data_IF_207819263717
#
_entry.id   IF_207819263717
#
_cell.length_a   1.000
_cell.length_b   1.000
_cell.length_c   1.000
_cell.angle_alpha   90.00
_cell.angle_beta   90.00
_cell.angle_gamma   90.00
#
_symmetry.space_group_name_H-M   'P 1'
#
loop_
_entity.id
_entity.type
_entity.pdbx_description
1 polymer ?
#
# COMPACT_ATOMS: atom_id res chain seq x y z
N UNK A 1 30.72 -44.29 16.28
CA UNK A 1 29.27 -44.94 15.54
C UNK A 1 27.80 -44.36 16.21
N UNK A 2 27.82 -44.60 17.52
CA UNK A 2 26.60 -44.14 17.78
C UNK A 2 26.01 -42.54 17.38
N UNK A 3 27.15 -41.70 17.95
CA UNK A 3 27.04 -40.52 17.53
C UNK A 3 26.83 -39.96 16.22
N UNK A 4 26.98 -40.22 14.76
CA UNK A 4 26.84 -40.14 14.28
C UNK A 4 24.85 -40.30 13.74
N UNK A 5 24.24 -41.71 14.71
CA UNK A 5 23.04 -41.78 14.31
C UNK A 5 22.34 -40.83 14.93
N UNK A 6 22.70 -40.18 15.98
CA UNK A 6 22.13 -39.13 16.71
C UNK A 6 22.15 -37.96 16.06
N UNK A 7 23.60 -37.36 15.60
CA UNK A 7 23.46 -36.06 14.14
C UNK A 7 22.39 -36.08 13.34
N UNK A 8 22.13 -37.46 12.58
CA UNK A 8 21.41 -36.90 11.44
C UNK A 8 19.68 -37.21 11.98
N UNK A 9 19.79 -37.67 13.16
CA UNK A 9 18.03 -37.08 13.59
C UNK A 9 17.58 -35.85 14.15
N UNK A 10 18.56 -35.09 15.01
CA UNK A 10 18.64 -33.99 15.53
C UNK A 10 17.91 -32.81 14.20
N UNK A 11 19.14 -33.10 12.85
CA UNK A 11 19.14 -32.36 11.88
C UNK A 11 17.20 -32.67 11.12
N UNK A 12 16.70 -33.17 11.31
CA UNK A 12 15.34 -33.11 10.34
C UNK A 12 14.29 -32.76 11.33
N UNK A 13 14.80 -32.36 12.36
CA UNK A 13 13.46 -32.30 13.40
C UNK A 13 13.89 -30.82 13.58
N UNK A 14 15.19 -30.10 13.58
CA UNK A 14 15.16 -28.90 13.85
C UNK A 14 14.60 -28.22 12.06
N UNK A 15 14.90 -28.78 10.96
CA UNK A 15 14.05 -28.27 9.88
C UNK A 15 12.69 -28.43 9.67
N UNK A 16 12.24 -29.83 10.32
CA UNK A 16 10.41 -29.77 10.71
C UNK A 16 9.99 -28.39 11.37
N UNK A 17 11.09 -28.22 12.35
CA UNK A 17 10.12 -27.38 13.44
C UNK A 17 10.43 -25.90 12.59
N UNK A 18 11.08 -25.20 11.66
CA UNK A 18 11.50 -24.39 10.97
C UNK A 18 10.38 -24.40 10.07
N UNK A 19 9.78 -25.62 9.75
CA UNK A 19 8.71 -24.96 8.61
C UNK A 19 7.48 -25.74 9.47
N UNK A 20 7.17 -26.06 9.91
CA UNK A 20 5.95 -25.96 11.00
C UNK A 20 5.66 -24.60 11.43
N UNK A 21 6.86 -23.61 12.12
CA UNK A 21 6.42 -22.39 12.57
C UNK A 21 6.30 -21.34 11.00
N UNK A 22 6.93 -21.49 9.94
CA UNK A 22 6.84 -21.12 8.85
C UNK A 22 5.24 -21.00 8.39
N UNK A 23 5.02 -22.37 8.43
CA UNK A 23 3.27 -22.74 8.00
C UNK A 23 2.51 -22.49 9.00
N UNK A 24 2.24 -22.33 10.27
CA UNK A 24 1.68 -21.46 11.22
C UNK A 24 1.84 -20.36 10.97
N UNK A 25 2.82 -19.38 10.45
CA UNK A 25 2.83 -18.01 10.51
C UNK A 25 1.85 -17.91 9.13
N UNK A 26 1.91 -18.50 7.91
CA UNK A 26 1.16 -18.56 6.93
C UNK A 26 -0.02 -18.73 7.31
N UNK A 27 -0.71 -19.34 7.86
CA UNK A 27 -1.89 -19.78 8.36
C UNK A 27 -2.39 -18.72 9.26
N UNK A 28 -1.92 -18.14 10.13
CA UNK A 28 -2.09 -17.27 10.66
C UNK A 28 -2.31 -15.89 9.93
N UNK A 29 -1.47 -15.88 8.95
CA UNK A 29 -1.18 -14.70 8.05
C UNK A 29 -2.61 -14.22 6.87
N UNK A 30 -3.66 -15.33 7.11
CA UNK A 30 -4.48 -15.18 6.63
C UNK A 30 -5.89 -14.33 6.90
N UNK A 31 -6.25 -13.96 8.22
CA UNK A 31 -6.28 -12.93 8.66
C UNK A 31 -5.98 -11.35 8.97
N UNK A 32 -4.58 -11.20 8.41
CA UNK A 32 -4.24 -10.13 8.43
C UNK A 32 -3.33 -9.49 6.97
N UNK A 33 -3.45 -10.65 5.93
CA UNK A 33 -2.93 -10.54 4.56
C UNK A 33 -2.75 -9.09 4.25
N UNK A 34 -3.85 -8.31 4.14
CA UNK A 34 -3.98 -7.02 3.70
C UNK A 34 -2.44 -6.11 3.98
N UNK A 35 -2.13 -6.37 5.52
CA UNK A 35 -1.17 -6.30 6.23
C UNK A 35 -0.01 -6.49 6.16
N UNK A 36 0.45 -8.16 5.81
CA UNK A 36 1.34 -8.33 5.25
C UNK A 36 1.83 -8.06 4.25
N UNK A 37 1.41 -8.07 3.32
CA UNK A 37 1.57 -7.79 1.85
C UNK A 37 1.98 -6.48 1.37
N UNK A 38 1.91 -5.53 2.11
CA UNK A 38 1.85 -4.25 2.11
C UNK A 38 3.89 -3.58 2.29
N UNK A 39 4.05 -3.27 1.51
CA UNK A 39 5.63 -3.28 1.25
C UNK A 39 5.76 -1.94 2.00
N UNK A 40 7.17 -1.52 2.93
CA UNK A 40 7.49 -0.41 3.57
C UNK A 40 7.09 1.23 3.30
N UNK A 41 7.84 0.73 2.06
CA UNK A 41 7.58 1.82 0.76
C UNK A 41 6.12 2.47 0.13
N UNK A 42 5.22 1.42 0.87
CA UNK A 42 4.15 1.60 -0.03
C UNK A 42 3.26 2.46 1.65
N UNK A 43 3.89 1.82 2.79
CA UNK A 43 2.75 2.54 3.76
C UNK A 43 3.81 3.89 4.02
N UNK A 44 4.37 4.06 3.40
CA UNK A 44 5.70 5.39 3.44
C UNK A 44 5.02 6.59 2.54
N UNK A 45 4.49 5.77 1.64
CA UNK A 45 3.81 6.65 -0.25
C UNK A 45 2.76 7.15 0.93
N UNK A 46 1.61 6.16 1.34
CA UNK A 46 0.23 6.64 2.29
C UNK A 46 0.21 7.91 3.29
N UNK A 47 1.56 7.33 4.37
CA UNK A 47 1.39 8.73 5.15
C UNK A 47 1.80 10.02 4.60
N UNK A 48 3.43 10.05 3.94
CA UNK A 48 3.31 10.98 2.75
C UNK A 48 2.46 11.59 1.71
N UNK A 49 1.50 11.27 1.48
CA UNK A 49 0.26 11.71 0.53
C UNK A 49 -0.45 12.12 1.85
N UNK A 50 -1.01 11.63 2.63
CA UNK A 50 -1.95 12.13 3.72
C UNK A 50 -1.07 13.40 4.09
N UNK A 51 -0.22 13.65 4.63
CA UNK A 51 0.74 14.83 5.15
C UNK A 51 0.67 15.87 3.72
N UNK A 52 0.34 15.55 2.74
CA UNK A 52 0.61 16.56 1.64
C UNK A 52 2.27 16.70 1.49
N UNK A 53 3.41 15.89 1.86
CA UNK A 53 4.70 15.57 1.78
C UNK A 53 5.21 15.48 0.21
N UNK A 54 4.82 16.44 -0.74
CA UNK A 54 4.71 16.30 -2.36
C UNK A 54 6.72 15.55 -2.52
N UNK A 55 7.90 16.43 -2.31
CA UNK A 55 8.55 15.75 -2.12
C UNK A 55 9.60 14.50 -1.53
N UNK A 56 8.16 13.97 -0.74
CA UNK A 56 8.61 12.68 -0.03
C UNK A 56 8.10 11.58 -0.90
N UNK A 57 6.93 12.35 -1.33
CA UNK A 57 6.07 11.81 -2.16
C UNK A 57 6.86 11.02 -3.61
N UNK A 58 7.59 12.33 -4.26
CA UNK A 58 8.64 12.12 -5.36
C UNK A 58 9.67 11.37 -5.30
N UNK A 59 9.80 11.18 -4.21
CA UNK A 59 11.57 10.54 -3.76
C UNK A 59 11.11 9.02 -3.53
N UNK A 60 10.06 8.52 -3.45
CA UNK A 60 9.16 7.35 -2.67
C UNK A 60 9.03 6.53 -4.84
N UNK A 61 8.17 7.75 -4.95
CA UNK A 61 8.07 7.30 -6.46
C UNK A 61 8.64 6.70 -7.42
N UNK A 62 10.08 7.34 -7.29
CA UNK A 62 11.55 7.01 -7.75
C UNK A 62 11.65 5.89 -7.31
N UNK A 63 11.55 4.69 -6.38
CA UNK A 63 11.48 3.50 -6.11
C UNK A 63 10.93 2.41 -6.77
N UNK A 64 11.61 1.51 -7.38
CA UNK A 64 11.02 0.47 -8.40
C UNK A 64 9.74 -0.74 -7.64
N UNK A 65 10.16 -0.40 -6.44
CA UNK A 65 8.94 -1.62 -5.70
C UNK A 65 7.86 -0.98 -4.54
N UNK A 66 7.77 0.35 -5.21
CA UNK A 66 6.66 1.01 -4.46
C UNK A 66 5.52 0.10 -5.26
N UNK A 67 4.07 0.36 -4.42
CA UNK A 67 2.59 0.29 -5.33
C UNK A 67 2.05 1.45 -5.18
N UNK A 68 1.72 2.52 -6.29
CA UNK A 68 1.08 3.44 -6.13
C UNK A 68 -0.16 3.51 -5.82
N UNK A 69 -0.71 1.80 -6.05
CA UNK A 69 -2.35 1.86 -5.79
C UNK A 69 -2.29 0.74 -4.61
N UNK A 70 -1.52 1.01 -3.68
CA UNK A 70 -1.40 0.38 -2.49
C UNK A 70 -2.50 0.79 -1.79
N UNK A 71 -3.35 0.27 -0.81
CA UNK A 71 -4.40 0.60 -0.10
C UNK A 71 -3.99 0.50 1.56
N UNK A 72 -4.43 1.66 2.35
CA UNK A 72 -4.57 1.62 3.96
C UNK A 72 -5.59 -0.04 4.46
N UNK A 73 -5.69 0.15 5.50
CA UNK A 73 -6.71 -0.54 5.90
C UNK A 73 -8.18 -0.28 6.16
N UNK A 74 -8.37 1.12 5.50
CA UNK A 74 -9.68 1.70 5.25
C UNK A 74 -10.15 1.26 3.27
N UNK A 75 -8.74 1.14 2.80
CA UNK A 75 -9.08 0.77 1.27
C UNK A 75 -8.62 2.48 0.45
N UNK A 76 -8.07 3.05 1.15
CA UNK A 76 -7.62 4.46 0.95
C UNK A 76 -6.58 3.95 -0.28
N UNK A 77 -5.95 4.57 -1.13
CA UNK A 77 -5.17 4.59 -2.10
C UNK A 77 -4.03 5.61 -1.56
N UNK A 78 -2.81 6.16 -1.96
CA UNK A 78 -2.27 7.46 -1.73
C UNK A 78 -3.22 8.62 -2.34
N UNK A 79 -3.58 8.53 -3.65
CA UNK A 79 -4.67 9.50 -4.44
C UNK A 79 -5.67 9.67 -3.68
N UNK A 80 -6.38 8.92 -3.13
CA UNK A 80 -7.08 9.18 -2.54
C UNK A 80 -7.07 9.67 -1.08
N UNK A 81 -6.28 9.66 -0.43
CA UNK A 81 -5.62 10.29 0.95
C UNK A 81 -5.32 11.44 0.57
N UNK A 82 -4.23 11.94 -0.74
CA UNK A 82 -3.88 13.02 -1.06
C UNK A 82 -5.52 14.02 -1.61
N UNK A 83 -6.48 13.73 -2.07
CA UNK A 83 -7.33 14.10 -2.88
C UNK A 83 -8.33 14.73 -1.60
N UNK A 84 -8.54 13.55 -0.67
CA UNK A 84 -9.15 13.70 0.77
C UNK A 84 -9.24 15.26 1.48
N UNK A 85 -7.61 15.13 1.54
CA UNK A 85 -7.22 16.56 2.04
C UNK A 85 -7.10 17.70 1.09
N UNK A 86 -6.95 17.76 0.27
CA UNK A 86 -6.91 18.94 -1.14
C UNK A 86 -5.57 19.26 -1.24
N UNK A 87 -4.27 17.84 -0.75
CA UNK A 87 -2.35 17.91 -1.22
C UNK A 87 -2.82 18.03 -3.03
N UNK A 88 -3.07 18.93 -3.67
CA UNK A 88 -2.82 19.41 -5.23
C UNK A 88 -1.36 18.62 -5.64
N UNK A 89 -0.49 19.11 -5.51
CA UNK A 89 0.69 18.33 -5.73
C UNK A 89 1.16 17.12 -5.80
N UNK A 90 0.79 16.89 -4.55
CA UNK A 90 0.92 15.20 -4.51
C UNK A 90 -0.65 14.64 -5.28
N UNK A 91 -1.02 15.32 -5.59
CA UNK A 91 -2.29 14.60 -6.47
C UNK A 91 -1.59 14.31 -7.94
N UNK A 92 -1.10 15.77 -8.37
CA UNK A 92 -0.37 15.73 -9.16
C UNK A 92 0.57 14.37 -9.69
N UNK A 93 1.69 14.83 -8.46
CA UNK A 93 2.98 13.77 -8.75
C UNK A 93 2.10 11.94 -8.79
N UNK A 94 1.42 11.71 -8.20
CA UNK A 94 0.43 10.71 -8.46
C UNK A 94 0.14 9.91 -9.56
N UNK A 95 -0.80 11.25 -10.08
CA UNK A 95 -1.30 11.23 -11.70
C UNK A 95 0.32 11.17 -12.66
N UNK A 96 1.24 11.86 -12.18
CA UNK A 96 2.26 11.04 -13.13
C UNK A 96 2.41 9.96 -12.90
N UNK A 97 2.44 9.52 -12.39
CA UNK A 97 2.87 8.05 -12.03
C UNK A 97 1.96 7.02 -12.29
N UNK A 98 0.98 7.37 -12.74
CA UNK A 98 0.00 6.56 -13.01
C UNK A 98 -0.91 6.02 -12.39
N UNK A 99 -1.08 6.78 -11.03
CA UNK A 99 -2.52 6.29 -10.09
C UNK A 99 -3.59 5.61 -10.80
N UNK A 100 -4.43 4.86 -10.78
CA UNK A 100 -5.51 4.60 -10.79
C UNK A 100 -6.48 5.05 -9.95
N UNK A 101 -7.60 6.41 -10.28
CA UNK A 101 -8.25 7.64 -10.56
C UNK A 101 -9.97 6.77 -10.41
N UNK A 102 -9.64 5.83 -10.74
CA UNK A 102 -11.23 4.91 -10.27
C UNK A 102 -11.35 4.08 -9.05
N UNK A 103 -10.47 3.62 -8.51
CA UNK A 103 -9.92 3.06 -7.32
C UNK A 103 -11.16 3.80 -6.01
N UNK A 104 -12.05 2.64 -5.63
CA UNK A 104 -12.80 2.74 -4.39
C UNK A 104 -12.68 2.44 -2.99
N UNK A 105 -12.25 3.35 -2.34
CA UNK A 105 -12.36 2.93 -0.46
C UNK A 105 -13.43 2.10 0.04
N UNK A 106 -13.23 1.31 1.40
CA UNK A 106 -13.98 0.65 1.59
C UNK A 106 -15.64 1.20 1.81
N UNK A 107 -15.91 2.73 1.93
CA UNK A 107 -17.01 3.47 2.03
C UNK A 107 -17.19 3.73 0.43
N UNK A 108 -16.74 3.29 -0.46
CA UNK A 108 -17.37 3.39 -2.11
C UNK A 108 -16.79 4.55 -2.76
N UNK A 109 -16.33 5.34 -2.14
CA UNK A 109 -15.82 6.50 -2.56
C UNK A 109 -14.30 6.45 -3.28
N UNK A 110 -14.50 7.38 -4.53
CA UNK A 110 -13.24 7.16 -5.06
C UNK A 110 -12.34 8.62 -5.10
N UNK A 111 -11.67 9.21 -5.09
CA UNK A 111 -10.53 10.28 -4.80
C UNK A 111 -11.52 11.91 -5.36
N UNK A 112 -11.87 11.59 -6.51
CA UNK A 112 -12.40 12.50 -7.08
C UNK A 112 -13.78 12.98 -6.31
N UNK A 113 -14.45 11.89 -6.12
CA UNK A 113 -15.68 12.35 -4.41
C UNK A 113 -15.46 13.05 -3.33
N UNK A 114 -14.26 12.03 -2.91
CA UNK A 114 -13.72 12.84 -1.70
C UNK A 114 -13.29 14.41 -1.82
N UNK A 115 -12.38 14.77 -2.87
CA UNK A 115 -12.09 16.11 -3.45
C UNK A 115 -13.31 17.39 -3.47
N UNK A 116 -14.38 15.88 -4.29
CA UNK A 116 -15.42 17.39 -3.97
C UNK A 116 -16.08 17.08 -2.75
N UNK A 117 -16.01 16.50 -2.00
CA UNK A 117 -16.71 16.26 -0.85
C UNK A 117 -16.24 17.93 0.45
N UNK A 118 -14.67 17.85 0.15
CA UNK A 118 -14.17 18.58 0.41
C UNK A 118 -13.94 19.88 0.26
N UNK A 119 -14.35 20.42 -1.16
CA UNK A 119 -14.31 21.53 -1.44
C UNK A 119 -13.18 21.85 -2.13
N UNK A 120 -12.44 20.73 -2.83
CA UNK A 120 -11.16 21.01 -2.93
C UNK A 120 -11.23 21.16 -5.04
N UNK A 121 -11.79 21.94 -4.91
CA UNK A 121 -11.46 22.30 -6.73
C UNK A 121 -10.37 22.31 -7.76
N UNK A 122 -9.40 22.90 -7.09
CA UNK A 122 -7.88 21.89 -7.81
C UNK A 122 -7.75 20.54 -8.05
N UNK A 123 -7.62 20.04 -7.06
CA UNK A 123 -8.17 18.40 -6.93
C UNK A 123 -8.65 17.90 -7.72
N UNK A 124 -10.40 18.67 -7.45
CA UNK A 124 -11.10 18.06 -8.69
C UNK A 124 -10.83 18.03 -10.22
N UNK A 125 -10.12 19.46 -10.75
CA UNK A 125 -9.87 19.81 -12.10
C UNK A 125 -9.40 18.56 -12.15
N UNK A 126 -8.07 18.51 -12.00
CA UNK A 126 -6.67 17.62 -11.94
C UNK A 126 -7.31 16.08 -12.13
N UNK A 127 -8.48 15.73 -11.45
CA UNK A 127 -8.42 14.11 -11.14
C UNK A 127 -9.29 14.17 -12.24
N UNK A 128 -10.48 15.11 -12.59
CA UNK A 128 -11.52 15.29 -13.32
C UNK A 128 -10.17 14.91 -15.36
N UNK A 129 -9.74 15.89 -15.12
CA UNK A 129 -8.20 16.03 -16.44
C UNK A 129 -7.96 14.30 -16.72
N UNK A 130 -7.62 14.01 -15.68
CA UNK A 130 -6.97 12.26 -15.65
C UNK A 130 -8.08 11.09 -15.92
N UNK A 131 -9.48 11.85 -15.87
CA UNK A 131 -10.45 10.83 -16.44
C UNK A 131 -11.06 10.23 -15.81
N UNK A 132 -10.84 10.71 -14.08
CA UNK A 132 -12.11 9.89 -13.02
C UNK A 132 -13.17 10.48 -13.56
N UNK A 133 -13.75 11.21 -14.51
CA UNK A 133 -15.19 11.57 -14.56
C UNK A 133 -15.91 10.92 -15.46
N UNK A 134 -15.00 9.83 -16.41
CA UNK A 134 -15.48 8.95 -17.72
C UNK A 134 -16.63 7.52 -16.83
#
# INVERSE_FOLDING_TARGET
>A
MAGNAVQKRIMPRVVISVFLVSLLFAVHGCGVAKRATRSPETDALLRAASMGNADTVRSILASPNVDVNGIDDHGNTPLIQAARFGHDEVVTALLIAKADVKIKNDEGKTALMLAAEGGHDETVRALTQAGAGK
#
